data_IF_110363541833
#
_entry.id   IF_110363541833
#
_cell.length_a   1.000
_cell.length_b   1.000
_cell.length_c   1.000
_cell.angle_alpha   90.00
_cell.angle_beta   90.00
_cell.angle_gamma   90.00
#
_symmetry.space_group_name_H-M   'P 1'
#
loop_
_entity.id
_entity.type
_entity.pdbx_description
1 polymer ?
#
# COMPACT_ATOMS: atom_id res chain seq x y z
N UNK A 1 18.43 9.95 -5.67
CA UNK A 1 17.15 10.69 -5.22
C UNK A 1 16.89 11.81 -5.36
N UNK A 2 15.91 12.27 -6.03
CA UNK A 2 15.27 13.76 -6.19
C UNK A 2 15.41 14.78 -5.02
N UNK A 3 16.09 14.91 -4.90
CA UNK A 3 15.98 15.98 -4.13
C UNK A 3 14.80 17.38 -5.22
N UNK A 4 13.67 17.58 -4.12
CA UNK A 4 13.40 18.47 -4.00
C UNK A 4 13.63 19.51 -3.20
N UNK A 5 14.92 20.30 -3.84
CA UNK A 5 14.86 21.53 -3.45
C UNK A 5 13.63 22.70 -3.44
N UNK A 6 13.80 23.24 -2.02
CA UNK A 6 12.67 24.56 -1.60
C UNK A 6 12.97 25.31 -2.66
N UNK A 7 13.47 25.14 -3.96
CA UNK A 7 13.39 26.26 -4.90
C UNK A 7 11.49 26.21 -5.57
N UNK A 8 11.39 27.45 -5.53
CA UNK A 8 9.72 27.92 -6.20
C UNK A 8 10.24 26.69 -8.09
N UNK A 9 10.43 25.84 -7.44
CA UNK A 9 10.19 25.03 -8.82
C UNK A 9 8.81 24.73 -9.76
N UNK A 10 8.90 24.41 -10.77
CA UNK A 10 6.80 23.94 -11.09
C UNK A 10 7.05 22.69 -10.19
N UNK A 11 5.72 22.65 -9.71
CA UNK A 11 5.13 21.22 -9.26
C UNK A 11 4.57 21.39 -7.71
N UNK A 12 4.07 20.54 -6.96
CA UNK A 12 3.28 20.10 -6.19
C UNK A 12 3.77 21.29 -4.32
N UNK A 13 3.53 21.80 -4.14
CA UNK A 13 3.70 22.90 -2.77
C UNK A 13 4.24 23.52 -3.02
N UNK A 14 4.70 24.60 -4.38
CA UNK A 14 4.93 25.90 -4.87
C UNK A 14 4.55 26.93 -4.69
N UNK A 15 2.83 26.58 -4.68
CA UNK A 15 1.58 27.67 -4.68
C UNK A 15 1.55 28.09 -2.97
N UNK A 16 1.38 29.43 -2.60
CA UNK A 16 1.62 30.00 -1.26
C UNK A 16 0.83 29.11 -0.62
N UNK A 17 -0.21 28.76 -0.85
CA UNK A 17 -1.43 27.77 0.10
C UNK A 17 -1.22 27.18 0.00
N UNK A 18 -0.60 25.57 -0.68
CA UNK A 18 0.19 24.71 -0.17
C UNK A 18 1.70 24.70 0.62
N UNK A 19 2.23 25.78 0.75
CA UNK A 19 3.49 25.94 1.32
C UNK A 19 3.10 26.82 2.57
N UNK A 20 2.20 27.39 3.05
CA UNK A 20 1.40 27.55 3.82
C UNK A 20 1.19 26.25 5.16
N UNK A 21 -0.05 25.62 4.36
CA UNK A 21 -0.29 23.89 4.65
C UNK A 21 0.98 23.23 5.02
N UNK A 22 2.07 23.26 4.18
CA UNK A 22 3.41 22.67 4.88
C UNK A 22 4.13 23.04 6.07
N UNK A 23 3.58 24.34 6.51
CA UNK A 23 4.58 24.97 7.59
C UNK A 23 6.02 25.67 7.19
N UNK A 24 6.34 25.53 5.72
CA UNK A 24 7.35 25.49 4.73
C UNK A 24 7.78 24.48 4.07
N UNK A 25 8.97 24.99 3.41
CA UNK A 25 9.32 23.91 2.66
C UNK A 25 9.89 23.15 2.73
N UNK A 26 9.71 21.97 2.48
CA UNK A 26 10.27 20.60 3.02
C UNK A 26 10.67 19.78 2.38
N UNK A 27 11.55 18.90 1.99
CA UNK A 27 11.61 17.54 1.20
C UNK A 27 10.57 16.89 1.15
N UNK A 28 9.99 16.40 -0.51
CA UNK A 28 9.44 15.72 -0.69
C UNK A 28 9.88 14.91 -1.72
N UNK A 29 9.40 13.45 -1.89
CA UNK A 29 8.84 12.48 -3.30
C UNK A 29 7.60 11.64 -2.97
N UNK A 30 7.31 13.07 -4.22
CA UNK A 30 5.78 12.54 -4.64
C UNK A 30 5.40 11.84 -5.71
N UNK A 31 4.79 10.84 -5.09
CA UNK A 31 5.06 9.81 -6.75
C UNK A 31 3.47 8.83 -6.68
N UNK A 32 3.55 7.86 -7.59
CA UNK A 32 2.18 7.26 -7.47
C UNK A 32 0.97 7.96 -6.63
N UNK A 33 0.35 8.63 -8.00
CA UNK A 33 -0.63 9.35 -7.60
C UNK A 33 -2.39 8.80 -8.30
N UNK A 34 -3.11 8.43 -7.17
CA UNK A 34 -4.06 7.85 -7.27
C UNK A 34 -5.71 9.13 -7.50
N UNK A 35 -6.42 8.50 -8.21
CA UNK A 35 -7.42 9.24 -8.91
C UNK A 35 -8.70 9.13 -8.28
N UNK A 36 -9.89 9.54 -7.90
CA UNK A 36 -10.77 9.60 -7.10
C UNK A 36 -12.14 8.87 -8.25
N UNK A 37 -12.65 7.61 -7.61
CA UNK A 37 -13.39 7.17 -8.14
C UNK A 37 -15.07 7.13 -7.46
N UNK A 38 -15.79 7.14 -8.47
CA UNK A 38 -17.24 6.55 -8.01
C UNK A 38 -17.85 5.66 -8.71
N UNK A 39 -18.33 4.82 -8.04
CA UNK A 39 -18.59 3.27 -8.76
C UNK A 39 -17.41 2.76 -9.47
N UNK A 40 -16.17 2.46 -8.98
CA UNK A 40 -15.04 2.46 -9.87
C UNK A 40 -14.59 3.03 -11.14
N UNK A 41 -15.06 4.37 -11.26
CA UNK A 41 -15.07 4.61 -12.61
C UNK A 41 -14.08 6.03 -12.36
N UNK A 42 -12.70 6.44 -12.72
CA UNK A 42 -12.83 8.30 -12.43
C UNK A 42 -13.85 9.26 -12.62
N UNK A 43 -13.63 9.88 -11.82
CA UNK A 43 -15.02 11.01 -11.37
C UNK A 43 -14.56 11.94 -11.82
N UNK A 44 -13.19 12.83 -12.09
CA UNK A 44 -12.54 13.78 -12.34
C UNK A 44 -12.85 14.55 -11.11
N UNK A 45 -12.80 14.26 -9.66
CA UNK A 45 -13.03 15.42 -8.99
C UNK A 45 -11.43 15.57 -8.47
N UNK A 46 -10.56 14.66 -7.61
CA UNK A 46 -9.19 14.10 -6.71
C UNK A 46 -8.34 13.87 -7.72
N UNK A 47 -7.29 14.40 -7.19
CA UNK A 47 -5.89 13.58 -7.76
C UNK A 47 -5.17 13.37 -5.82
N UNK A 48 -5.25 12.27 -5.16
CA UNK A 48 -4.02 11.91 -4.16
C UNK A 48 -2.94 11.46 -4.30
N UNK A 49 -2.03 11.84 -3.69
CA UNK A 49 -0.60 11.77 -3.96
C UNK A 49 0.36 11.78 -2.48
N UNK A 50 1.02 10.92 -2.23
CA UNK A 50 2.10 10.62 -1.12
C UNK A 50 3.32 11.78 -1.66
N UNK A 51 2.99 12.44 -0.48
CA UNK A 51 4.41 12.66 -0.21
C UNK A 51 5.41 11.67 0.98
N UNK A 52 5.91 10.93 0.32
CA UNK A 52 6.69 9.37 1.14
C UNK A 52 7.88 9.95 2.33
N UNK A 53 8.45 10.69 2.45
CA UNK A 53 9.58 11.20 3.49
C UNK A 53 8.98 12.06 4.47
N UNK A 54 7.83 12.36 4.17
CA UNK A 54 7.02 12.95 5.74
C UNK A 54 5.76 12.24 5.83
N UNK A 55 5.49 11.35 5.62
CA UNK A 55 4.15 10.50 5.62
C UNK A 55 3.08 11.08 5.22
N UNK A 56 3.21 11.90 4.37
CA UNK A 56 1.54 12.50 3.95
C UNK A 56 0.99 12.10 3.03
N UNK A 57 -0.25 12.77 2.37
CA UNK A 57 -1.21 12.60 1.49
C UNK A 57 -1.87 13.82 1.11
N UNK A 58 -1.32 14.45 -0.01
CA UNK A 58 -2.04 15.57 -0.75
C UNK A 58 -3.58 15.30 -1.69
N UNK A 59 -4.03 15.96 -1.16
CA UNK A 59 -5.36 16.27 -2.28
C UNK A 59 -5.55 17.00 -3.04
N UNK A 60 -5.69 17.15 -4.40
CA UNK A 60 -5.29 17.73 -5.30
C UNK A 60 -6.85 18.11 -5.72
N UNK A 61 -7.93 19.37 -6.16
CA UNK A 61 -8.42 19.26 -6.56
C UNK A 61 -8.50 19.65 -8.57
N UNK A 62 -9.11 18.84 -9.19
CA UNK A 62 -8.49 18.81 -10.50
C UNK A 62 -9.39 19.45 -11.32
N UNK A 63 -10.72 20.11 -10.76
CA UNK A 63 -10.97 21.25 -11.52
C UNK A 63 -10.28 22.81 -11.65
N UNK A 64 -9.12 22.94 -10.83
CA UNK A 64 -8.52 24.13 -10.81
C UNK A 64 -6.48 23.48 -10.32
N UNK A 65 -7.07 22.44 -10.14
CA UNK A 65 -5.34 21.91 -10.32
C UNK A 65 -4.54 22.09 -8.45
N UNK A 66 -5.92 22.70 -7.68
CA UNK A 66 -4.66 23.27 -6.40
C UNK A 66 -4.87 22.06 -5.33
N UNK A 67 -3.54 22.37 -4.97
CA UNK A 67 -4.07 21.33 -3.00
C UNK A 67 -5.18 22.24 -1.88
N UNK A 68 -5.88 21.22 -1.83
CA UNK A 68 -6.84 21.38 -0.91
C UNK A 68 -6.89 20.92 0.19
N UNK A 69 -5.77 20.02 0.27
CA UNK A 69 -5.24 19.56 2.02
C UNK A 69 -4.08 18.32 1.63
N UNK A 70 -3.49 18.96 2.97
CA UNK A 70 -2.22 18.02 2.67
C UNK A 70 -2.28 17.24 4.11
N UNK A 71 -2.15 15.78 4.35
CA UNK A 71 -3.05 14.88 5.66
C UNK A 71 -1.82 14.29 5.85
N UNK A 72 -1.77 14.37 7.20
CA UNK A 72 -0.10 14.30 7.95
C UNK A 72 0.31 15.29 8.68
N UNK A 73 1.68 14.55 9.12
CA UNK A 73 2.38 13.40 9.13
C UNK A 73 1.48 11.88 9.91
N UNK A 74 1.13 11.19 9.09
CA UNK A 74 0.14 9.96 9.25
C UNK A 74 1.23 9.40 10.87
N UNK A 75 0.56 9.32 11.89
CA UNK A 75 1.28 8.97 13.06
C UNK A 75 1.67 7.75 12.81
N UNK A 76 2.73 7.01 13.70
CA UNK A 76 3.54 6.15 13.99
C UNK A 76 4.27 5.20 12.36
N UNK A 77 4.20 5.70 11.49
CA UNK A 77 4.26 5.57 10.07
C UNK A 77 5.75 6.45 9.75
N UNK A 78 6.74 5.41 9.28
CA UNK A 78 7.74 5.93 8.48
C UNK A 78 7.82 6.07 7.18
N UNK A 79 7.95 7.10 6.43
CA UNK A 79 8.00 7.39 5.12
C UNK A 79 6.67 6.52 4.43
N UNK A 80 5.77 7.02 3.76
CA UNK A 80 4.34 6.84 3.04
C UNK A 80 4.71 6.47 1.69
N UNK A 81 4.71 4.96 1.14
CA UNK A 81 5.12 4.63 -0.17
C UNK A 81 4.12 3.95 -0.68
N UNK A 82 3.43 3.09 -0.03
CA UNK A 82 2.17 2.72 -0.63
C UNK A 82 1.54 3.76 -1.57
N UNK A 83 0.56 3.71 -2.38
CA UNK A 83 0.41 4.53 -3.99
C UNK A 83 -1.22 4.54 -2.86
N UNK A 84 -1.59 5.84 -2.71
CA UNK A 84 -3.30 6.27 -2.25
C UNK A 84 -3.92 6.25 -3.22
N UNK A 85 -4.12 5.40 -3.94
CA UNK A 85 -5.19 4.62 -4.98
C UNK A 85 -6.41 4.80 -3.74
N UNK A 86 -7.83 5.55 -4.31
CA UNK A 86 -8.64 5.29 -3.71
C UNK A 86 -9.74 4.17 -3.56
N UNK A 87 -10.59 3.80 -2.79
CA UNK A 87 -11.77 2.60 -2.98
C UNK A 87 -12.64 3.28 -4.44
N UNK A 88 -13.41 2.42 -4.61
CA UNK A 88 -14.02 2.12 -5.74
C UNK A 88 -15.38 3.61 -5.36
N UNK A 89 -15.31 3.71 -4.41
CA UNK A 89 -16.23 5.22 -4.26
C UNK A 89 -15.33 6.59 -3.44
N UNK A 90 -13.85 6.06 -3.09
CA UNK A 90 -13.53 7.34 -2.74
C UNK A 90 -13.93 7.36 -1.20
N UNK A 91 -14.04 6.45 -0.28
CA UNK A 91 -14.18 6.57 0.77
C UNK A 91 -12.85 6.51 1.48
N UNK A 92 -11.79 5.46 0.90
CA UNK A 92 -10.49 5.18 2.18
C UNK A 92 -9.50 5.63 0.65
N UNK A 93 -8.66 6.19 1.13
CA UNK A 93 -7.04 5.98 0.44
C UNK A 93 -6.17 5.36 1.44
N UNK A 94 -5.05 5.30 1.55
CA UNK A 94 -4.17 4.17 2.03
C UNK A 94 -2.72 4.70 2.32
N UNK A 95 -1.99 4.39 3.13
CA UNK A 95 -0.39 4.53 3.26
C UNK A 95 -0.04 3.46 3.90
N UNK A 96 1.11 3.45 3.71
CA UNK A 96 1.94 2.02 4.53
C UNK A 96 3.48 2.60 4.86
N UNK A 97 4.03 1.91 5.72
CA UNK A 97 5.70 1.93 6.12
C UNK A 97 6.19 1.95 5.28
N UNK A 98 6.92 2.71 4.04
CA UNK A 98 8.31 2.53 3.60
C UNK A 98 9.53 1.50 4.04
N UNK A 99 9.66 2.03 5.49
CA UNK A 99 10.54 1.01 6.27
C UNK A 99 9.54 1.16 7.74
N UNK A 100 10.18 -0.35 8.44
CA UNK A 100 9.47 0.01 9.79
C UNK A 100 10.37 0.05 10.90
N UNK A 101 9.66 0.75 12.18
CA UNK A 101 10.28 1.66 13.24
C UNK A 101 9.82 1.14 14.13
N UNK A 102 10.21 1.33 15.60
CA UNK A 102 9.80 1.29 16.42
C UNK A 102 8.53 1.53 16.82
N UNK A 103 7.38 0.62 17.25
CA UNK A 103 6.11 1.23 17.79
C UNK A 103 5.55 1.33 18.98
N UNK A 104 5.45 2.28 19.95
CA UNK A 104 5.28 3.73 19.79
C UNK A 104 6.68 4.11 19.18
N UNK A 105 7.07 5.22 18.12
CA UNK A 105 8.59 5.68 18.22
C UNK A 105 9.02 5.74 19.58
N UNK A 106 10.30 5.63 19.70
CA UNK A 106 11.19 5.42 21.03
C UNK A 106 12.89 5.09 20.41
N UNK A 107 13.68 5.19 21.07
CA UNK A 107 15.06 4.86 20.44
C UNK A 107 15.27 3.39 20.92
N UNK A 108 15.39 2.04 20.54
CA UNK A 108 15.66 0.79 20.64
C UNK A 108 16.97 0.21 20.52
N UNK A 109 17.01 -0.82 20.49
CA UNK A 109 18.79 -1.35 20.29
C UNK A 109 18.53 -2.23 19.02
N UNK A 110 19.35 -2.22 18.28
CA UNK A 110 19.10 -3.03 16.78
C UNK A 110 18.85 -4.34 16.82
N UNK A 111 19.78 -4.97 17.98
CA UNK A 111 19.02 -6.31 18.17
C UNK A 111 17.96 -6.41 18.82
N UNK A 112 16.66 -5.99 18.90
CA UNK A 112 15.35 -5.85 19.52
C UNK A 112 15.05 -5.61 18.27
N UNK A 113 15.30 -5.64 16.89
CA UNK A 113 14.58 -5.36 15.76
C UNK A 113 13.28 -6.01 15.50
N UNK A 114 13.60 -7.18 15.45
CA UNK A 114 12.15 -8.40 15.31
C UNK A 114 11.26 -7.80 16.09
N UNK A 115 11.38 -7.64 17.43
CA UNK A 115 10.78 -7.49 18.63
C UNK A 115 9.99 -6.08 18.45
N UNK A 116 10.76 -4.90 18.61
CA UNK A 116 10.29 -3.54 18.49
C UNK A 116 10.20 -3.04 17.36
N UNK A 117 10.38 -3.21 16.50
CA UNK A 117 10.38 -2.85 14.98
C UNK A 117 9.22 -3.07 14.64
N UNK A 118 7.89 -2.33 13.48
CA UNK A 118 6.45 -2.57 12.91
C UNK A 118 6.58 -2.02 11.68
N UNK A 119 6.03 -2.53 10.72
CA UNK A 119 5.26 -1.66 9.56
C UNK A 119 4.02 -0.82 10.14
N UNK A 120 2.86 -0.48 9.92
CA UNK A 120 1.74 0.53 9.87
C UNK A 120 1.38 -0.01 8.47
N UNK A 121 0.30 0.01 8.20
CA UNK A 121 -0.52 0.14 7.21
C UNK A 121 -1.65 1.02 7.61
N UNK A 122 -2.05 2.24 7.18
CA UNK A 122 -2.77 3.30 8.04
C UNK A 122 -4.14 3.67 6.81
N UNK A 123 -5.35 3.26 6.76
CA UNK A 123 -6.69 3.51 6.35
C UNK A 123 -6.75 5.21 6.73
N UNK A 124 -7.05 5.77 5.53
CA UNK A 124 -7.52 7.58 6.00
C UNK A 124 -8.82 7.46 4.78
N UNK A 125 -9.80 8.31 5.90
CA UNK A 125 -11.20 8.01 5.40
C UNK A 125 -11.65 9.32 4.21
N UNK A 126 -11.75 9.71 3.28
CA UNK A 126 -12.28 10.54 2.54
C UNK A 126 -13.70 10.74 2.43
N UNK A 127 -14.18 11.94 2.88
CA UNK A 127 -15.42 12.84 2.79
C UNK A 127 -16.02 12.73 1.79
N UNK A 128 -17.24 12.65 1.40
CA UNK A 128 -17.63 11.69 0.14
C UNK A 128 -18.01 13.62 -0.80
N UNK A 129 -18.38 14.22 0.48
CA UNK A 129 -18.88 15.83 -0.23
C UNK A 129 -17.41 16.79 -0.37
N UNK A 130 -16.74 16.72 0.18
CA UNK A 130 -15.51 17.91 -0.40
C UNK A 130 -13.86 16.88 -0.35
N UNK A 131 -13.97 16.18 -0.15
CA UNK A 131 -12.62 14.82 0.01
C UNK A 131 -11.71 15.14 0.97
N UNK A 132 -12.53 15.56 2.08
CA UNK A 132 -11.47 16.22 3.58
C UNK A 132 -11.17 14.29 4.40
N UNK A 133 -9.86 14.71 4.35
CA UNK A 133 -9.12 13.05 4.73
C UNK A 133 -9.08 13.31 6.42
N UNK A 134 -8.97 12.15 6.69
CA UNK A 134 -9.06 11.69 8.41
C UNK A 134 -8.92 10.52 8.58
N UNK A 135 -7.94 10.29 9.67
CA UNK A 135 -7.56 8.75 9.94
C UNK A 135 -8.79 8.06 10.29
N UNK A 136 -8.67 6.57 9.93
CA UNK A 136 -9.75 5.97 10.29
C UNK A 136 -9.10 4.77 10.81
N UNK A 137 -7.95 4.22 10.70
CA UNK A 137 -7.55 3.03 11.31
C UNK A 137 -5.73 3.22 11.38
N UNK A 138 -5.27 2.77 11.60
CA UNK A 138 -3.88 1.85 11.44
C UNK A 138 -3.84 0.37 12.15
N UNK A 139 -2.97 -0.56 11.43
CA UNK A 139 -2.81 -1.77 11.59
C UNK A 139 -1.17 -2.17 11.55
N UNK A 140 -0.75 -3.09 13.17
CA UNK A 140 -0.18 -3.19 13.71
C UNK A 140 0.88 -4.14 12.52
N UNK A 141 1.88 -4.31 11.82
CA UNK A 141 2.22 -5.02 10.99
C UNK A 141 3.89 -5.61 11.65
N UNK A 142 4.30 -6.72 11.05
CA UNK A 142 5.43 -7.78 11.40
C UNK A 142 6.16 -6.36 10.71
N UNK A 143 7.66 -6.77 11.27
CA UNK A 143 8.39 -5.16 10.85
C UNK A 143 8.57 -5.32 8.80
N UNK A 144 7.90 -5.41 8.20
CA UNK A 144 8.26 -5.72 6.95
C UNK A 144 8.18 -4.01 6.28
N UNK A 145 8.76 -3.98 5.78
CA UNK A 145 8.80 -2.67 4.51
C UNK A 145 7.67 -2.83 3.51
N UNK A 146 7.21 -1.77 2.63
CA UNK A 146 6.00 -1.47 2.19
C UNK A 146 5.81 -1.38 0.81
N UNK A 147 5.90 -1.68 -0.15
CA UNK A 147 5.92 -1.20 -1.54
C UNK A 147 4.83 -0.28 -1.99
N UNK A 148 4.17 -1.15 -2.64
CA UNK A 148 2.98 -0.50 -3.13
C UNK A 148 1.10 -1.06 -2.99
N UNK A 149 0.47 -0.61 -3.17
CA UNK A 149 -0.70 -0.49 -2.94
C UNK A 149 -1.76 -0.25 -4.05
N UNK A 150 -2.84 -1.38 -4.25
CA UNK A 150 -4.23 -1.22 -5.06
C UNK A 150 -5.24 -2.06 -4.11
N UNK A 151 -6.51 -0.71 -4.86
CA UNK A 151 -7.42 -1.06 -3.92
C UNK A 151 -8.81 -1.98 -4.94
N UNK A 152 -9.29 -3.27 -4.42
CA UNK A 152 -10.21 -3.83 -4.83
C UNK A 152 -11.41 -3.57 -5.00
N UNK A 153 -11.95 -3.59 -6.14
CA UNK A 153 -13.11 -3.44 -7.15
C UNK A 153 -13.90 -4.29 -7.30
N UNK A 154 -15.62 -4.30 -7.81
CA UNK A 154 -16.28 -5.87 -7.69
C UNK A 154 -15.97 -6.91 -7.18
N UNK A 155 -15.56 -7.86 -7.47
CA UNK A 155 -15.49 -8.92 -6.25
C UNK A 155 -14.32 -9.05 -5.57
N UNK A 156 -13.57 -8.05 -5.49
CA UNK A 156 -12.51 -7.50 -4.45
C UNK A 156 -12.85 -6.55 -3.76
N UNK A 157 -13.98 -5.88 -3.85
CA UNK A 157 -14.78 -4.88 -3.16
C UNK A 157 -14.03 -4.78 -1.77
N UNK A 158 -14.04 -4.11 -0.92
CA UNK A 158 -13.98 -3.94 0.76
C UNK A 158 -12.38 -4.66 0.63
N UNK A 159 -11.27 -4.99 -0.13
CA UNK A 159 -9.96 -5.15 -0.25
C UNK A 159 -9.08 -4.22 -0.34
N UNK A 160 -8.10 -4.16 0.21
CA UNK A 160 -7.07 -3.15 -0.21
C UNK A 160 -5.46 -4.09 -0.29
N UNK A 161 -4.80 -4.20 -1.33
CA UNK A 161 -3.28 -5.01 -1.16
C UNK A 161 -2.33 -4.26 -1.49
N UNK A 162 -1.19 -4.81 -0.58
CA UNK A 162 -0.15 -4.01 -0.57
C UNK A 162 1.20 -4.79 -0.69
N UNK A 163 2.22 -4.92 -1.68
CA UNK A 163 3.35 -5.80 -1.84
C UNK A 163 4.26 -5.25 -0.42
N UNK A 164 4.78 -6.22 0.20
CA UNK A 164 5.59 -5.91 1.58
C UNK A 164 6.43 -6.72 1.19
N UNK A 165 7.87 -6.82 1.97
CA UNK A 165 8.93 -7.29 2.04
C UNK A 165 9.25 -7.76 3.50
N UNK A 166 9.49 -9.08 3.76
CA UNK A 166 9.73 -9.44 4.70
C UNK A 166 11.36 -9.47 4.84
N UNK A 167 11.35 -8.55 5.39
CA UNK A 167 12.86 -7.67 5.76
C UNK A 167 13.30 -7.74 7.10
N UNK A 168 12.73 -8.06 8.00
CA UNK A 168 12.93 -7.99 9.50
C UNK A 168 14.21 -8.19 9.80
N UNK A 169 15.07 -8.95 8.61
CA UNK A 169 16.62 -8.70 8.94
C UNK A 169 17.22 -7.99 8.13
N UNK A 170 16.87 -7.00 7.19
CA UNK A 170 17.48 -5.70 5.91
C UNK A 170 17.49 -4.54 6.33
N UNK A 171 17.61 -4.38 8.24
CA UNK A 171 17.68 -2.80 8.18
C UNK A 171 19.33 -2.57 8.10
N UNK A 172 20.20 -3.24 7.59
CA UNK A 172 21.44 -2.86 7.34
C UNK A 172 21.80 -3.20 5.51
N UNK A 173 20.55 -3.65 4.64
CA UNK A 173 21.22 -4.17 3.31
C UNK A 173 20.41 -3.88 2.58
N UNK A 174 21.19 -3.79 1.29
CA UNK A 174 19.93 -3.88 0.39
C UNK A 174 18.99 -4.78 -0.32
N UNK A 175 17.97 -4.12 -0.83
CA UNK A 175 16.73 -5.20 -0.72
C UNK A 175 17.00 -6.47 -1.62
N UNK A 176 17.80 -6.55 -2.48
CA UNK A 176 18.17 -7.43 -2.99
C UNK A 176 18.88 -8.60 -2.26
N UNK A 177 19.37 -8.23 -0.72
CA UNK A 177 20.17 -9.17 0.65
C UNK A 177 18.57 -9.39 1.69
N UNK A 178 17.89 -7.99 1.46
CA UNK A 178 17.14 -8.44 2.48
C UNK A 178 15.96 -9.45 2.22
N UNK A 179 15.30 -9.78 0.79
CA UNK A 179 15.02 -11.05 1.04
C UNK A 179 15.39 -11.93 0.50
N UNK A 180 15.91 -12.44 1.57
CA UNK A 180 16.77 -13.72 1.83
C UNK A 180 15.90 -15.02 1.29
N UNK A 181 14.57 -15.02 1.78
CA UNK A 181 13.69 -15.87 2.43
C UNK A 181 13.13 -16.16 0.19
N UNK A 182 12.61 -17.11 0.34
CA UNK A 182 12.48 -17.84 -0.98
C UNK A 182 11.06 -16.73 -1.68
N UNK A 183 10.48 -16.28 -0.47
CA UNK A 183 8.59 -15.83 -0.98
C UNK A 183 9.06 -14.32 0.15
N UNK A 184 8.32 -13.16 -0.51
CA UNK A 184 7.80 -12.14 0.12
C UNK A 184 6.40 -12.50 0.50
N UNK A 185 5.65 -11.17 0.59
CA UNK A 185 4.15 -10.89 0.54
C UNK A 185 3.02 -10.30 -0.07
N UNK A 186 2.22 -10.39 -0.02
CA UNK A 186 0.81 -9.75 -0.71
C UNK A 186 0.20 -9.26 1.00
N UNK A 187 0.18 -8.37 1.69
CA UNK A 187 -0.71 -8.49 2.46
C UNK A 187 -2.07 -7.52 2.06
N UNK A 188 -3.41 -8.67 2.34
CA UNK A 188 -4.94 -8.30 1.73
C UNK A 188 -5.18 -7.92 3.15
N UNK A 189 -5.60 -6.70 2.96
CA UNK A 189 -6.78 -5.87 3.95
C UNK A 189 -8.11 -5.76 3.64
N UNK A 190 -9.17 -6.49 4.85
CA UNK A 190 -10.24 -6.10 4.30
C UNK A 190 -10.73 -4.76 5.58
N UNK A 191 -10.79 -3.93 4.57
CA UNK A 191 -10.84 -2.39 4.97
C UNK A 191 -12.01 -2.09 5.85
N UNK A 192 -12.94 -2.71 5.61
CA UNK A 192 -14.43 -2.90 5.85
C UNK A 192 -14.49 -3.12 7.60
N UNK A 193 -13.82 -4.84 7.26
CA UNK A 193 -13.55 -5.23 8.72
C UNK A 193 -12.71 -4.28 9.87
N UNK A 194 -11.43 -4.22 9.32
CA UNK A 194 -10.64 -2.77 10.05
C UNK A 194 -11.34 -2.15 10.80
N UNK A 195 -12.32 -1.01 10.12
CA UNK A 195 -12.80 0.07 10.83
C UNK A 195 -13.87 -0.44 11.37
N UNK A 196 -14.75 -1.55 10.83
CA UNK A 196 -15.57 -2.24 12.19
C UNK A 196 -14.74 -2.77 13.16
N UNK A 197 -13.69 -3.40 13.59
CA UNK A 197 -12.86 -3.48 14.49
C UNK A 197 -13.00 -1.91 15.31
N UNK A 198 -12.44 -0.88 15.05
CA UNK A 198 -11.92 0.69 15.46
C UNK A 198 -13.27 1.61 16.20
N UNK A 199 -14.74 0.66 15.60
CA UNK A 199 -15.91 1.34 15.43
C UNK A 199 -16.57 0.56 16.71
N UNK A 200 -15.93 -0.63 16.80
CA UNK A 200 -16.45 -1.67 18.31
C UNK A 200 -15.34 -1.69 19.39
N UNK A 201 -14.48 -0.08 19.08
CA UNK A 201 -13.32 -0.47 20.29
C UNK A 201 -12.26 -1.27 20.54
N UNK A 202 -11.95 -1.99 19.45
CA UNK A 202 -11.09 -2.76 19.63
C UNK A 202 -9.51 -2.36 19.43
N UNK A 203 -9.45 -0.99 19.08
CA UNK A 203 -8.27 -0.35 18.38
C UNK A 203 -7.08 0.39 19.63
N UNK A 204 -6.11 0.52 20.08
CA UNK A 204 -5.45 1.07 21.00
C UNK A 204 -4.90 2.22 20.33
N UNK A 205 -5.00 3.31 21.39
CA UNK A 205 -4.18 4.55 21.05
C UNK A 205 -2.90 4.41 20.97
N UNK A 206 -2.44 4.68 19.63
CA UNK A 206 -0.86 4.67 20.35
C UNK A 206 -0.25 5.86 19.19
N UNK A 207 0.63 6.89 19.75
CA UNK A 207 0.75 8.07 18.91
C UNK A 207 -0.19 9.09 18.56
N UNK A 208 -1.12 8.47 19.06
CA UNK A 208 -3.11 9.36 18.94
C UNK A 208 -3.62 8.90 17.63
N UNK A 209 -2.94 7.71 17.59
CA UNK A 209 -4.03 7.27 15.98
C UNK A 209 -4.53 5.54 17.07
N UNK A 210 -6.09 5.58 16.29
CA UNK A 210 -6.86 4.28 16.56
C UNK A 210 -5.18 2.80 16.30
N UNK A 211 -4.88 2.19 16.73
CA UNK A 211 -4.30 1.09 16.14
C UNK A 211 -4.85 -0.30 16.57
N UNK A 212 -4.71 -1.10 15.18
CA UNK A 212 -5.27 -2.08 15.43
C UNK A 212 -4.05 -3.27 15.70
N UNK A 213 -4.66 -4.32 16.58
CA UNK A 213 -3.57 -5.45 16.48
C UNK A 213 -4.21 -6.57 15.82
N UNK A 214 -3.51 -7.01 14.96
CA UNK A 214 -4.31 -8.16 13.94
C UNK A 214 -5.06 -9.24 14.62
N UNK A 215 -4.47 -9.19 15.88
CA UNK A 215 -5.27 -11.18 16.82
C UNK A 215 -6.83 -9.97 17.10
N UNK A 216 -6.46 -8.99 17.54
CA UNK A 216 -7.78 -8.02 18.41
C UNK A 216 -9.25 -8.10 16.96
N UNK A 217 -8.56 -7.88 15.86
CA UNK A 217 -9.42 -7.69 14.41
C UNK A 217 -9.04 -8.83 13.71
N UNK A 218 -9.67 -10.25 13.85
CA UNK A 218 -9.86 -11.35 13.18
C UNK A 218 -10.75 -11.23 11.86
N UNK A 219 -9.86 -11.38 10.64
CA UNK A 219 -10.40 -11.10 9.36
C UNK A 219 -10.27 -10.08 9.11
N UNK A 220 -9.64 -8.92 9.48
CA UNK A 220 -9.11 -7.70 8.73
C UNK A 220 -7.89 -7.54 8.30
N UNK A 221 -7.09 -9.02 8.25
CA UNK A 221 -5.77 -9.07 7.20
C UNK A 221 -5.30 -10.47 7.34
N UNK A 222 -4.79 -10.59 5.84
CA UNK A 222 -4.14 -12.11 5.48
C UNK A 222 -2.99 -11.68 4.67
N UNK A 223 -1.88 -12.98 4.65
CA UNK A 223 -0.94 -12.67 4.22
C UNK A 223 -0.97 -13.41 2.47
N UNK A 224 -0.54 -13.27 1.51
CA UNK A 224 -0.40 -13.91 0.44
C UNK A 224 1.01 -14.19 0.09
N UNK A 225 1.79 -15.20 -0.23
CA UNK A 225 2.86 -15.60 -0.29
C UNK A 225 3.49 -15.25 -1.65
N UNK A 226 4.36 -14.42 -2.15
CA UNK A 226 4.44 -13.85 -3.28
C UNK A 226 6.06 -13.58 -3.76
N UNK A 227 6.50 -14.25 -5.07
CA UNK A 227 7.82 -13.91 -5.46
C UNK A 227 8.80 -12.96 -4.83
N UNK A 228 10.05 -13.53 -4.50
CA UNK A 228 10.96 -11.90 -4.00
C UNK A 228 10.90 -10.45 -4.55
N UNK A 229 10.73 -10.05 -3.63
CA UNK A 229 10.57 -8.20 -4.24
C UNK A 229 9.79 -7.76 -4.83
N UNK A 230 8.39 -8.06 -4.35
CA UNK A 230 7.29 -7.71 -5.01
C UNK A 230 7.44 -5.95 -5.22
N UNK A 231 6.60 -5.58 -6.36
CA UNK A 231 6.76 -4.26 -6.59
C UNK A 231 5.28 -3.75 -6.26
N UNK A 232 4.90 -3.94 -7.84
CA UNK A 232 3.26 -3.47 -8.12
C UNK A 232 2.65 -4.85 -7.85
N UNK A 233 1.21 -4.39 -7.13
CA UNK A 233 0.37 -5.19 -7.11
C UNK A 233 -1.03 -4.22 -7.82
N UNK A 234 -1.38 -4.62 -8.90
CA UNK A 234 -2.38 -4.23 -9.72
C UNK A 234 -3.68 -4.89 -9.93
N UNK A 235 -4.75 -4.36 -9.47
CA UNK A 235 -5.99 -5.13 -9.27
C UNK A 235 -6.41 -4.95 -11.11
N UNK A 236 -7.26 -5.86 -11.75
CA UNK A 236 -7.36 -6.22 -12.66
C UNK A 236 -9.03 -5.50 -12.87
N UNK A 237 -9.02 -4.88 -14.56
CA UNK A 237 -10.76 -4.26 -14.49
C UNK A 237 -11.74 -4.99 -14.01
N UNK A 238 -11.64 -6.19 -13.58
CA UNK A 238 -13.02 -6.65 -13.21
C UNK A 238 -12.92 -7.18 -11.87
N UNK A 239 -11.88 -6.85 -11.02
CA UNK A 239 -11.71 -6.86 -9.79
C UNK A 239 -11.29 -8.12 -9.55
N UNK A 240 -11.86 -9.55 -10.50
CA UNK A 240 -11.57 -10.84 -10.41
C UNK A 240 -10.20 -11.72 -9.67
N UNK A 241 -9.12 -10.44 -9.93
CA UNK A 241 -7.69 -11.21 -9.98
C UNK A 241 -6.60 -9.83 -9.88
N UNK A 242 -5.45 -10.02 -8.93
CA UNK A 242 -4.05 -9.76 -8.86
C UNK A 242 -3.05 -9.45 -9.29
N UNK A 243 -2.47 -9.15 -10.14
CA UNK A 243 -1.68 -9.16 -10.59
C UNK A 243 -0.45 -8.16 -9.65
N UNK A 244 1.17 -9.25 -9.34
CA UNK A 244 1.85 -9.17 -8.67
C UNK A 244 3.20 -9.41 -9.12
N UNK A 245 4.11 -8.23 -9.69
CA UNK A 245 5.03 -7.62 -10.21
C UNK A 245 6.65 -8.44 -9.40
N UNK A 246 6.93 -9.13 -9.56
CA UNK A 246 7.88 -9.45 -8.44
C UNK A 246 9.25 -8.81 -9.19
N UNK A 247 10.46 -7.64 -8.75
CA UNK A 247 11.50 -7.35 -9.09
C UNK A 247 12.59 -8.27 -9.78
N UNK A 248 12.39 -9.14 -9.29
CA UNK A 248 13.76 -10.62 -9.14
C UNK A 248 13.79 -11.17 -10.09
N UNK A 249 11.67 -11.44 -10.36
CA UNK A 249 11.45 -12.71 -11.09
C UNK A 249 11.41 -12.33 -12.52
N UNK A 250 11.40 -13.15 -13.72
CA UNK A 250 11.01 -12.95 -15.00
C UNK A 250 9.13 -13.07 -14.94
N UNK A 251 8.45 -13.07 -14.20
CA UNK A 251 7.23 -13.45 -14.24
C UNK A 251 6.09 -12.63 -13.99
N UNK A 252 5.06 -12.34 -14.12
CA UNK A 252 4.23 -11.89 -13.38
C UNK A 252 3.81 -12.65 -12.56
N UNK A 253 2.95 -12.77 -11.19
CA UNK A 253 2.24 -13.65 -10.53
C UNK A 253 0.72 -13.29 -10.73
N UNK A 254 0.01 -14.20 -11.09
CA UNK A 254 -1.68 -13.51 -10.91
C UNK A 254 -2.32 -14.63 -10.06
N UNK A 255 -3.15 -13.87 -9.19
CA UNK A 255 -4.01 -14.56 -8.22
C UNK A 255 -5.56 -13.97 -8.08
N UNK A 256 -5.77 -15.40 -7.98
CA UNK A 256 -7.55 -15.21 -8.10
C UNK A 256 -8.41 -14.83 -6.86
N UNK A 257 -9.28 -13.99 -7.19
CA UNK A 257 -9.99 -13.18 -5.52
C UNK A 257 -10.09 -14.42 -4.90
N UNK A 258 -11.27 -15.17 -6.26
CA UNK A 258 -12.47 -16.27 -5.47
C UNK A 258 -11.36 -17.29 -4.73
N UNK A 259 -10.20 -17.86 -5.21
CA UNK A 259 -9.27 -18.53 -4.40
C UNK A 259 -8.81 -17.85 -3.00
N UNK A 260 -8.13 -16.81 -3.10
CA UNK A 260 -8.13 -16.26 -1.95
C UNK A 260 -9.06 -16.22 -0.80
N UNK A 261 -10.09 -16.05 -1.30
CA UNK A 261 -11.50 -16.12 -0.35
C UNK A 261 -11.75 -17.56 -0.13
N UNK A 262 -11.68 -18.47 -1.09
CA UNK A 262 -12.08 -19.85 -0.67
C UNK A 262 -10.72 -20.66 0.50
N UNK A 263 -9.55 -19.91 0.51
CA UNK A 263 -8.44 -20.64 1.11
C UNK A 263 -8.81 -19.76 2.82
N UNK A 264 -9.21 -18.77 2.62
CA UNK A 264 -9.80 -17.85 3.89
C UNK A 264 -10.79 -18.92 4.64
N UNK A 265 -11.64 -19.00 4.26
CA UNK A 265 -13.21 -19.65 4.20
C UNK A 265 -12.88 -21.07 4.76
N UNK A 266 -11.77 -21.93 4.04
CA UNK A 266 -11.05 -23.38 4.54
C UNK A 266 -10.11 -23.36 5.28
N UNK A 267 -10.08 -21.96 6.00
CA UNK A 267 -8.67 -21.80 6.78
C UNK A 267 -7.19 -22.69 6.46
N UNK A 268 -7.83 -22.18 5.07
CA UNK A 268 -5.89 -23.02 4.89
C UNK A 268 -4.50 -22.17 4.57
N UNK A 269 -4.55 -22.31 6.05
CA UNK A 269 -3.31 -21.59 5.99
C UNK A 269 -2.02 -22.26 6.27
N UNK A 270 -0.67 -21.70 6.21
CA UNK A 270 0.64 -22.07 5.98
C UNK A 270 1.61 -21.83 7.21
N UNK A 271 0.53 -20.90 8.25
CA UNK A 271 0.82 -20.54 9.52
C UNK A 271 0.67 -18.98 9.26
N UNK A 272 1.63 -18.48 10.60
CA UNK A 272 1.49 -16.68 10.76
C UNK A 272 2.47 -15.86 10.86
N UNK A 273 2.45 -14.96 10.49
CA UNK A 273 3.65 -13.82 10.99
C UNK A 273 3.18 -12.83 11.47
N UNK A 274 3.69 -12.67 12.79
CA UNK A 274 3.06 -11.27 13.80
C UNK A 274 1.66 -11.56 13.65
N UNK A 275 1.10 -12.98 14.07
CA UNK A 275 -0.48 -12.96 14.39
C UNK A 275 -1.10 -13.09 13.19
N UNK A 276 -0.87 -12.51 11.97
CA UNK A 276 -1.83 -12.62 10.64
C UNK A 276 -1.17 -14.12 10.19
N UNK A 277 -2.13 -14.45 10.06
CA UNK A 277 -2.55 -15.67 9.15
C UNK A 277 -1.45 -15.77 7.57
N UNK A 278 -1.35 -16.86 7.50
CA UNK A 278 -0.26 -16.60 5.42
C UNK A 278 -1.32 -17.85 5.27
N UNK A 279 -1.73 -17.33 4.14
CA UNK A 279 -2.39 -18.39 3.20
C UNK A 279 -1.38 -19.50 2.83
N UNK A 280 -1.71 -20.00 1.96
CA UNK A 280 -1.06 -21.22 0.54
C UNK A 280 -0.88 -20.75 -0.16
N UNK A 281 0.47 -20.44 -1.26
CA UNK A 281 0.33 -20.29 -2.16
C UNK A 281 -0.21 -20.65 -3.45
N UNK A 282 -0.13 -22.12 -3.33
CA UNK A 282 -0.22 -22.68 -4.58
C UNK A 282 -1.99 -22.72 -4.53
N UNK A 283 -2.59 -22.55 -3.28
CA UNK A 283 -4.44 -22.49 -3.15
C UNK A 283 -4.91 -21.10 -3.83
N UNK A 284 -3.72 -19.70 -3.56
CA UNK A 284 -4.04 -18.37 -4.13
C UNK A 284 -3.74 -18.23 -5.77
N UNK A 285 -2.88 -19.24 -5.82
CA UNK A 285 -2.07 -18.80 -7.14
C UNK A 285 -2.94 -19.54 -8.45
N UNK A 286 -3.73 -18.23 -9.52
CA UNK A 286 -4.18 -18.58 -10.69
C UNK A 286 -3.27 -18.90 -11.68
N UNK A 287 -2.27 -18.00 -12.22
CA UNK A 287 -1.30 -18.42 -12.94
C UNK A 287 0.17 -17.52 -13.12
N UNK A 288 1.19 -17.73 -13.80
CA UNK A 288 2.65 -17.36 -13.66
C UNK A 288 2.53 -16.86 -15.33
N UNK A 289 2.85 -15.62 -15.35
CA UNK A 289 3.18 -15.03 -17.22
C UNK A 289 4.36 -14.85 -17.13
N UNK A 290 4.82 -15.30 -18.15
CA UNK A 290 6.72 -14.79 -18.17
C UNK A 290 6.48 -13.50 -19.33
N UNK A 291 6.98 -12.70 -18.68
CA UNK A 291 7.31 -11.36 -19.48
C UNK A 291 8.40 -10.42 -19.39
N UNK A 292 9.41 -10.68 -19.19
CA UNK A 292 10.76 -10.60 -19.32
C UNK A 292 11.01 -9.87 -17.75
N UNK A 293 12.30 -9.48 -17.43
CA UNK A 293 13.11 -8.81 -16.21
C UNK A 293 12.82 -7.60 -15.51
N UNK A 294 12.68 -7.90 -14.16
CA UNK A 294 12.11 -6.31 -13.65
C UNK A 294 10.90 -6.31 -14.17
N UNK A 295 9.94 -6.97 -13.42
CA UNK A 295 8.47 -6.40 -13.59
C UNK A 295 8.14 -5.18 -12.66
N UNK A 296 7.56 -4.54 -12.65
CA UNK A 296 6.78 -3.63 -11.72
C UNK A 296 5.23 -3.07 -11.80
N UNK A 297 5.27 -2.59 -12.98
CA UNK A 297 3.54 -2.23 -12.84
C UNK A 297 2.57 -2.82 -14.29
N UNK A 298 1.60 -3.10 -13.63
CA UNK A 298 0.58 -3.83 -14.50
C UNK A 298 -0.10 -3.20 -15.00
N UNK A 299 -0.62 -2.67 -16.44
CA UNK A 299 -2.08 -1.72 -16.67
C UNK A 299 -2.76 -3.02 -17.88
N UNK A 300 -3.96 -1.92 -17.60
CA UNK A 300 -5.14 -3.10 -18.76
C UNK A 300 -5.62 -1.78 -19.61
N UNK A 301 -6.03 -2.51 -20.34
CA UNK A 301 -6.51 -1.79 -21.72
C UNK A 301 -8.21 -2.37 -21.93
N UNK A 302 -9.10 -1.43 -22.24
CA UNK A 302 -10.45 -2.04 -22.65
C UNK A 302 -10.19 -3.01 -23.60
N UNK A 303 -9.47 -4.08 -24.11
CA UNK A 303 -9.16 -4.69 -25.02
C UNK A 303 -9.36 -6.34 -24.14
N UNK A 304 -9.10 -6.47 -23.40
CA UNK A 304 -8.56 -7.44 -22.26
C UNK A 304 -6.88 -8.25 -22.88
N UNK A 305 -6.20 -6.79 -22.36
CA UNK A 305 -4.79 -7.13 -22.23
C UNK A 305 -4.08 -6.43 -21.77
N UNK A 306 -2.72 -6.84 -20.79
CA UNK A 306 -2.14 -6.30 -19.89
C UNK A 306 -0.87 -5.87 -20.06
N UNK A 307 -0.32 -4.68 -19.92
CA UNK A 307 1.11 -4.20 -20.26
C UNK A 307 1.59 -4.26 -18.78
N UNK A 308 3.22 -4.81 -18.68
CA UNK A 308 4.09 -4.57 -17.63
C UNK A 308 5.10 -3.75 -17.95
N UNK A 309 5.52 -2.97 -17.31
CA UNK A 309 6.96 -2.33 -17.56
C UNK A 309 7.92 -3.12 -16.63
N UNK A 310 8.82 -3.45 -17.27
CA UNK A 310 10.04 -4.24 -17.40
C UNK A 310 11.27 -3.10 -16.96
N UNK A 311 11.90 -3.30 -15.84
CA UNK A 311 13.01 -1.68 -15.45
C UNK A 311 14.23 -2.59 -15.46
N UNK A 312 14.11 -3.77 -15.46
CA UNK A 312 15.92 -4.52 -15.90
C UNK A 312 16.07 -4.70 -17.85
N UNK A 313 15.01 -4.87 -18.26
CA UNK A 313 15.12 -4.69 -19.86
C UNK A 313 14.38 -3.64 -20.17
N UNK A 314 13.96 -2.51 -19.39
CA UNK A 314 13.80 -1.29 -20.72
C UNK A 314 12.60 -1.61 -21.37
N UNK A 315 11.71 -2.33 -20.66
CA UNK A 315 10.58 -2.81 -22.11
C UNK A 315 8.98 -2.50 -21.67
N UNK A 316 8.46 -2.90 -22.41
CA UNK A 316 6.79 -2.85 -21.87
C UNK A 316 6.62 -4.25 -21.85
N UNK A 317 6.01 -5.13 -22.04
CA UNK A 317 5.65 -6.66 -22.39
C UNK A 317 3.85 -6.44 -21.98
N UNK A 318 3.55 -6.87 -23.24
CA UNK A 318 1.86 -6.96 -23.35
C UNK A 318 1.74 -8.29 -23.63
N UNK A 319 0.23 -8.68 -22.70
CA UNK A 319 -0.02 -10.22 -22.49
C UNK A 319 -1.48 -10.40 -22.34
#
# INVERSE_FOLDING_TARGET
IPVFTPEPAVGYGNDEESKAMLGGLTWGDAHHPGLSETAGDYDGRWLFINDMPNARIARIDLSDFKTRQIFGPIPNLSAAHACPFPTPNTEYVFAASRFSVPVPNRQVKVEDYAKDFRGIIAGVKVDPKDGTMSLGFEILMPPFDYDLADAGKGPSEGWEFFTCYNSEMAYDSLEVKASQNEMDYVACVNWKVAQAAVDAGKAKTIGGAPVLDPKDAPGAIYLVPVPKSPHGVDVDPSGEFICVSGKLQAEVSVFAIAKIQKAIDAKAFDGEQGGIPVLKYADCLEAKVPVGLGPLHTQFDGKGFAYTSLFLDSQIAKW
#
